data_IF_324987452312
#
_entry.id   IF_324987452312
#
_cell.length_a   1.000
_cell.length_b   1.000
_cell.length_c   1.000
_cell.angle_alpha   90.00
_cell.angle_beta   90.00
_cell.angle_gamma   90.00
#
_symmetry.space_group_name_H-M   'P 1'
#
loop_
_entity.id
_entity.type
_entity.pdbx_description
1 polymer ?
#
# COMPACT_ATOMS: atom_id res chain seq x y z
N UNK A 1 14.40 -12.96 -3.95
CA UNK A 1 13.79 -12.13 -2.69
C UNK A 1 12.49 -12.56 -2.12
N UNK A 2 12.40 -12.38 -0.85
CA UNK A 2 11.39 -12.75 0.10
C UNK A 2 10.58 -11.95 0.02
N UNK A 3 9.18 -11.78 -0.40
CA UNK A 3 8.23 -10.24 -0.46
C UNK A 3 7.13 -10.53 0.38
N UNK A 4 6.97 -9.23 0.81
CA UNK A 4 6.02 -8.89 2.20
C UNK A 4 5.22 -8.28 1.09
N UNK A 5 3.54 -8.53 2.16
CA UNK A 5 2.95 -7.34 1.72
C UNK A 5 2.37 -6.55 2.76
N UNK A 6 2.36 -5.40 2.76
CA UNK A 6 1.10 -4.36 3.45
C UNK A 6 0.40 -3.59 2.89
N UNK A 7 -1.05 -3.71 3.37
CA UNK A 7 -2.73 -3.04 3.07
C UNK A 7 -2.33 -1.73 3.83
N UNK A 8 -2.52 -0.34 3.77
CA UNK A 8 -2.65 0.85 4.59
C UNK A 8 -4.02 1.00 4.70
N UNK A 9 -4.73 0.14 5.67
CA UNK A 9 -6.14 0.72 6.02
C UNK A 9 -6.46 1.90 7.55
N UNK A 10 -5.75 2.26 7.86
CA UNK A 10 -6.32 3.01 8.78
C UNK A 10 -6.49 4.16 8.75
N UNK A 11 -7.80 4.29 7.81
CA UNK A 11 -8.26 5.74 7.37
C UNK A 11 -9.36 5.30 8.08
N UNK A 12 -9.95 6.93 8.79
CA UNK A 12 -11.22 7.39 9.62
C UNK A 12 -12.10 7.57 8.80
N UNK A 13 -12.02 7.34 7.34
CA UNK A 13 -13.34 7.50 6.41
C UNK A 13 -14.07 8.74 6.93
N UNK A 14 -14.05 9.63 7.92
CA UNK A 14 -14.52 10.99 7.53
C UNK A 14 -15.37 11.58 6.86
N UNK A 15 -15.21 11.30 5.76
CA UNK A 15 -15.68 12.00 3.92
C UNK A 15 -16.96 11.56 3.87
N UNK A 16 -17.02 9.82 4.45
CA UNK A 16 -18.10 8.46 3.54
C UNK A 16 -18.67 8.39 5.19
N UNK A 17 -19.11 9.60 6.41
CA UNK A 17 -20.18 9.11 7.11
C UNK A 17 -19.22 8.15 8.31
N UNK A 18 -18.00 8.27 8.83
CA UNK A 18 -17.24 7.36 9.30
C UNK A 18 -17.42 5.73 8.70
N UNK A 19 -17.73 5.68 7.83
CA UNK A 19 -17.46 3.95 7.46
C UNK A 19 -15.74 3.81 7.23
N UNK A 20 -15.35 2.99 7.64
CA UNK A 20 -14.15 2.36 7.91
C UNK A 20 -14.04 1.95 5.74
N UNK A 21 -13.03 2.46 5.13
CA UNK A 21 -13.01 2.37 3.40
C UNK A 21 -12.65 0.96 3.47
N UNK A 22 -11.78 0.02 4.16
CA UNK A 22 -11.61 -1.57 4.00
C UNK A 22 -13.13 -1.75 3.86
N UNK A 23 -13.96 -1.46 4.90
CA UNK A 23 -15.51 -2.28 4.59
C UNK A 23 -16.61 -2.51 3.48
N UNK A 24 -15.95 -1.21 2.62
CA UNK A 24 -16.67 -0.46 1.67
C UNK A 24 -16.54 -1.52 0.72
N UNK A 25 -18.18 -1.39 -0.16
CA UNK A 25 -18.20 -2.69 -1.49
C UNK A 25 -17.78 -1.92 -2.51
N UNK A 26 -17.39 -2.17 -3.36
CA UNK A 26 -17.32 -2.41 -4.87
C UNK A 26 -17.76 -3.54 -5.50
N UNK A 27 -18.82 -3.14 -6.04
CA UNK A 27 -19.19 -5.16 -6.93
C UNK A 27 -19.54 -5.85 -5.75
N UNK A 28 -20.02 -5.24 -4.84
CA UNK A 28 -20.33 -6.81 -3.51
C UNK A 28 -19.00 -7.06 -2.83
N UNK A 29 -17.90 -6.93 -3.38
CA UNK A 29 -16.20 -7.35 -2.40
C UNK A 29 -16.11 -6.23 -1.86
N UNK A 30 -15.90 -6.48 -0.51
CA UNK A 30 -14.61 -5.59 0.34
C UNK A 30 -13.79 -5.01 -0.38
N UNK A 31 -13.34 -3.59 -0.16
CA UNK A 31 -12.55 -2.83 -0.80
C UNK A 31 -10.71 -3.49 -0.32
N UNK A 32 -10.97 -4.03 1.00
CA UNK A 32 -9.76 -4.86 1.71
C UNK A 32 -9.50 -6.48 1.21
N UNK A 33 -10.61 -6.51 0.67
CA UNK A 33 -10.42 -8.16 0.04
C UNK A 33 -9.93 -7.90 -1.47
N UNK A 34 -10.31 -7.01 -2.40
CA UNK A 34 -10.09 -6.73 -3.73
C UNK A 34 -8.40 -6.27 -3.63
N UNK A 35 -7.96 -5.41 -2.84
CA UNK A 35 -6.56 -5.18 -2.94
C UNK A 35 -5.73 -6.71 -2.42
N UNK A 36 -6.22 -7.67 -1.48
CA UNK A 36 -5.61 -8.35 -0.43
C UNK A 36 -5.18 -9.51 -1.76
N UNK A 37 -6.36 -9.57 -2.38
CA UNK A 37 -6.43 -10.67 -3.83
C UNK A 37 -4.90 -10.73 -4.91
N UNK A 38 -4.61 -9.38 -4.77
CA UNK A 38 -3.26 -9.07 -5.20
C UNK A 38 -1.93 -9.54 -4.76
N UNK A 39 -1.82 -9.71 -3.77
CA UNK A 39 -1.01 -10.18 -3.09
C UNK A 39 -1.17 -11.80 -2.89
N UNK A 40 -1.95 -12.39 -3.38
CA UNK A 40 -2.41 -13.61 -3.00
C UNK A 40 -0.97 -14.40 -4.11
N UNK A 41 -0.15 -14.25 -4.57
CA UNK A 41 1.22 -14.67 -4.94
C UNK A 41 2.35 -14.73 -3.86
N UNK A 42 1.73 -13.89 -2.64
CA UNK A 42 2.69 -13.70 -2.07
C UNK A 42 3.16 -15.26 -0.53
N UNK A 43 3.93 -16.01 -0.39
CA UNK A 43 4.37 -16.28 0.57
C UNK A 43 3.76 -16.26 1.54
N UNK A 44 3.91 -15.17 1.88
CA UNK A 44 4.16 -14.77 3.46
C UNK A 44 2.49 -13.74 3.75
N UNK A 45 2.24 -13.79 5.03
CA UNK A 45 1.03 -13.18 5.57
C UNK A 45 0.95 -11.77 5.02
N UNK A 46 -0.38 -11.56 4.38
CA UNK A 46 -0.65 -10.10 4.09
C UNK A 46 -0.95 -9.18 5.74
N UNK A 47 0.22 -8.38 5.69
CA UNK A 47 0.28 -6.88 6.79
C UNK A 47 -1.09 -5.94 6.32
N UNK A 48 -1.65 -5.93 7.71
CA UNK A 48 -2.57 -4.34 7.50
C UNK A 48 -2.34 -3.57 8.44
N UNK A 49 -2.04 -2.67 8.01
CA UNK A 49 -2.09 -1.22 9.09
C UNK A 49 -3.79 -0.78 9.26
N UNK A 50 -3.88 -1.17 10.72
CA UNK A 50 -5.65 -0.33 10.90
C UNK A 50 -5.28 0.68 12.50
N UNK A 51 -6.18 1.42 12.77
CA UNK A 51 -6.54 1.96 13.56
C UNK A 51 -6.66 1.31 14.99
N UNK A 52 -6.26 1.54 15.98
CA UNK A 52 -5.75 0.86 17.17
C UNK A 52 -7.23 0.19 17.90
N UNK A 53 -8.14 0.89 17.59
CA UNK A 53 -9.90 0.19 18.32
C UNK A 53 -10.85 -0.39 17.22
N UNK A 54 -9.54 -0.82 16.11
CA UNK A 54 -10.28 -1.49 14.74
C UNK A 54 -9.97 -3.13 14.92
N UNK A 55 -11.08 -3.79 14.33
CA UNK A 55 -10.76 -5.68 14.22
C UNK A 55 -10.97 -5.34 12.46
N UNK A 56 -9.66 -6.57 12.85
CA UNK A 56 -9.33 -6.96 10.96
C UNK A 56 -10.25 -8.15 10.45
N UNK A 57 -11.15 -7.93 10.11
CA UNK A 57 -11.82 -9.12 9.27
C UNK A 57 -11.38 -9.52 7.84
N UNK A 58 -10.41 -10.25 7.88
CA UNK A 58 -9.74 -10.59 6.60
C UNK A 58 -8.38 -12.12 7.45
N UNK A 59 -9.21 -13.07 6.99
CA UNK A 59 -8.62 -14.59 7.09
C UNK A 59 -6.77 -14.53 7.00
N UNK A 60 -6.04 -14.89 7.80
CA UNK A 60 -4.39 -15.00 7.42
C UNK A 60 -3.93 -14.08 7.53
N UNK A 61 -4.43 -12.88 7.42
CA UNK A 61 -3.87 -11.39 7.38
C UNK A 61 -3.25 -10.72 8.97
N UNK A 62 -2.57 -10.23 9.24
CA UNK A 62 -1.87 -9.69 10.72
C UNK A 62 -2.45 -8.11 10.58
N UNK A 63 -3.22 -7.74 11.58
CA UNK A 63 -3.00 -6.15 12.02
C UNK A 63 -1.82 -5.87 12.72
N UNK A 64 -1.37 -4.60 12.42
CA UNK A 64 -0.67 -3.90 12.68
C UNK A 64 -1.26 -2.61 13.33
N UNK A 65 -1.54 -2.53 14.38
CA UNK A 65 -2.30 -0.96 15.06
C UNK A 65 -1.73 0.13 14.76
N UNK A 66 -1.99 0.96 14.94
CA UNK A 66 -1.37 2.08 15.08
C UNK A 66 -0.74 2.46 16.44
N UNK A 67 0.89 2.15 16.89
CA UNK A 67 1.84 2.14 17.77
C UNK A 67 1.43 3.74 18.86
N UNK A 68 1.67 4.22 17.94
CA UNK A 68 2.15 5.40 18.41
C UNK A 68 0.86 7.16 17.92
N UNK A 69 0.49 7.81 18.67
CA UNK A 69 -0.19 8.54 18.68
C UNK A 69 0.60 10.08 17.72
N UNK A 70 1.77 9.80 17.98
CA UNK A 70 2.35 10.73 16.86
C UNK A 70 3.24 10.55 15.56
N UNK A 71 2.53 9.96 15.08
CA UNK A 71 2.32 9.53 13.57
C UNK A 71 1.27 8.62 12.85
N UNK A 72 0.81 9.87 11.77
CA UNK A 72 -0.47 9.60 11.54
C UNK A 72 -0.30 8.92 10.04
N UNK A 73 -1.84 8.64 9.80
CA UNK A 73 -1.23 8.27 8.29
C UNK A 73 -0.42 7.36 7.56
N UNK A 74 -0.30 7.37 6.29
CA UNK A 74 0.46 6.16 5.70
C UNK A 74 1.77 5.98 6.19
N UNK A 75 2.48 6.37 6.58
CA UNK A 75 3.63 6.16 7.38
C UNK A 75 3.54 5.82 8.44
N UNK A 76 2.75 5.77 9.39
CA UNK A 76 2.79 5.33 10.47
C UNK A 76 2.52 3.94 10.39
N UNK A 77 1.89 3.22 9.29
CA UNK A 77 1.41 1.71 8.52
C UNK A 77 2.89 1.36 8.40
N UNK A 78 3.52 1.94 7.37
CA UNK A 78 4.57 2.24 6.63
C UNK A 78 5.76 1.47 7.89
N UNK A 79 5.96 2.74 9.27
CA UNK A 79 6.60 2.11 10.40
C UNK A 79 6.59 0.69 11.02
N UNK A 80 5.20 0.84 11.01
CA UNK A 80 4.48 -0.64 12.40
C UNK A 80 4.69 -2.00 11.36
N UNK A 81 4.97 -1.75 9.83
CA UNK A 81 4.93 -2.88 9.13
C UNK A 81 7.04 -3.22 8.75
N UNK A 82 7.91 -2.38 8.88
CA UNK A 82 9.05 -1.91 9.47
C UNK A 82 9.54 -2.91 11.19
N UNK A 83 8.94 -1.99 11.74
CA UNK A 83 8.72 -2.30 13.04
C UNK A 83 8.71 -4.30 13.75
N UNK A 84 7.64 -4.68 12.82
CA UNK A 84 7.22 -5.94 13.11
C UNK A 84 7.76 -7.02 12.34
N UNK A 85 8.26 -6.64 11.10
CA UNK A 85 9.51 -7.41 10.32
C UNK A 85 10.92 -7.84 11.12
N UNK A 86 11.03 -6.87 11.91
CA UNK A 86 12.30 -6.99 12.26
C UNK A 86 13.57 -6.56 11.91
N UNK A 87 14.86 -6.80 12.41
CA UNK A 87 16.15 -6.67 11.68
C UNK A 87 16.52 -7.92 11.27
N UNK A 88 16.06 -9.71 11.53
CA UNK A 88 16.18 -10.75 11.00
C UNK A 88 15.79 -10.63 9.69
N UNK A 89 15.18 -9.88 9.20
CA UNK A 89 14.89 -9.99 7.64
C UNK A 89 15.69 -9.79 6.70
N UNK A 90 16.10 -11.14 6.17
CA UNK A 90 17.12 -10.87 4.66
C UNK A 90 17.42 -9.61 3.75
N UNK A 91 18.18 -9.39 3.91
CA UNK A 91 19.10 -8.05 2.91
C UNK A 91 18.12 -7.62 2.14
N UNK A 92 17.34 -9.16 0.64
CA UNK A 92 16.99 -8.65 -0.25
C UNK A 92 16.03 -8.89 -0.17
N UNK A 93 15.03 -8.72 1.07
CA UNK A 93 13.70 -8.63 1.29
C UNK A 93 12.98 -7.55 1.06
N UNK A 94 11.68 -7.76 0.27
CA UNK A 94 10.83 -6.30 0.18
C UNK A 94 9.99 -6.18 0.43
N UNK A 95 9.14 -5.06 1.17
CA UNK A 95 7.70 -4.79 1.46
C UNK A 95 7.18 -4.10 0.45
N UNK A 96 5.78 -4.65 -0.25
CA UNK A 96 4.95 -4.33 -1.10
C UNK A 96 3.94 -3.46 -0.40
N UNK A 97 3.73 -2.20 -0.74
CA UNK A 97 2.76 -1.42 0.14
C UNK A 97 1.82 -0.95 -0.62
N UNK A 98 0.41 -1.53 -1.19
CA UNK A 98 -0.97 -0.91 -1.47
C UNK A 98 -1.68 0.03 -0.45
N UNK A 99 -1.98 1.11 -1.17
CA UNK A 99 -3.83 1.56 -0.41
C UNK A 99 -4.99 0.98 -0.50
N UNK A 100 -5.58 0.35 0.46
CA UNK A 100 -7.06 0.23 0.85
C UNK A 100 -7.89 0.99 -0.01
N UNK A 101 -7.88 1.88 -0.40
CA UNK A 101 -8.46 2.63 -1.48
C UNK A 101 -8.01 2.45 -3.02
N UNK A 102 -7.68 1.33 -3.54
CA UNK A 102 -7.27 1.46 -4.70
C UNK A 102 -7.93 0.20 -5.08
N UNK A 103 -9.09 -0.19 -5.68
CA UNK A 103 -9.63 -1.20 -5.30
C UNK A 103 -9.24 -1.84 -6.79
N UNK A 104 -8.72 -1.73 -8.03
CA UNK A 104 -8.37 -2.02 -9.21
C UNK A 104 -6.89 -2.13 -9.81
N UNK A 105 -6.30 -2.70 -8.37
CA UNK A 105 -4.85 -2.54 -8.91
C UNK A 105 -4.45 -3.83 -9.73
N UNK A 106 -3.73 -3.72 -10.58
CA UNK A 106 -3.49 -4.73 -11.92
C UNK A 106 -2.62 -6.15 -10.90
N UNK A 107 -3.08 -7.66 -12.12
CA UNK A 107 -2.47 -8.76 -10.98
C UNK A 107 -1.18 -8.99 -11.41
N UNK A 108 -0.47 -8.50 -12.18
CA UNK A 108 0.72 -8.28 -12.39
C UNK A 108 1.70 -6.86 -10.91
N UNK A 109 0.78 -6.40 -10.65
CA UNK A 109 1.31 -5.39 -9.45
C UNK A 109 2.58 -5.69 -8.70
N UNK A 110 2.64 -6.78 -7.87
CA UNK A 110 3.33 -7.17 -7.11
C UNK A 110 4.81 -7.19 -8.16
N UNK A 111 4.53 -8.10 -8.82
CA UNK A 111 5.61 -8.20 -10.27
C UNK A 111 6.58 -7.24 -10.90
N UNK A 112 5.54 -6.12 -11.20
CA UNK A 112 6.33 -5.13 -11.78
C UNK A 112 6.81 -4.38 -10.66
N UNK A 113 5.81 -4.16 -9.53
CA UNK A 113 6.59 -2.83 -8.49
C UNK A 113 8.18 -3.77 -7.90
N UNK A 114 8.35 -4.80 -8.23
CA UNK A 114 9.52 -5.40 -7.53
C UNK A 114 10.81 -5.51 -8.71
N UNK A 115 10.34 -5.38 -9.55
CA UNK A 115 11.35 -4.99 -10.95
C UNK A 115 12.51 -3.89 -10.92
N UNK A 116 12.06 -2.93 -10.44
CA UNK A 116 13.13 -2.20 -10.20
C UNK A 116 14.03 -2.44 -9.08
N UNK A 117 13.42 -2.90 -8.09
CA UNK A 117 14.53 -3.57 -7.10
C UNK A 117 15.26 -4.69 -7.16
N UNK A 118 14.87 -5.70 -8.46
CA UNK A 118 15.74 -6.38 -9.14
C UNK A 118 16.99 -5.86 -9.69
N UNK A 119 16.69 -4.49 -10.15
CA UNK A 119 17.66 -3.69 -10.74
C UNK A 119 18.45 -3.15 -10.05
N UNK A 120 18.23 -3.00 -8.69
CA UNK A 120 19.08 -2.96 -8.06
C UNK A 120 18.68 -1.08 -7.35
N UNK A 121 17.50 -0.85 -7.42
CA UNK A 121 17.12 0.64 -6.74
C UNK A 121 16.32 -0.02 -5.21
N UNK A 122 16.62 0.90 -4.47
CA UNK A 122 15.85 0.77 -2.80
C UNK A 122 15.09 0.89 -2.92
N UNK A 123 14.07 1.48 -3.71
CA UNK A 123 12.53 1.74 -3.92
C UNK A 123 11.80 1.94 -5.17
N UNK A 124 10.27 1.62 -5.46
CA UNK A 124 9.86 1.86 -6.57
C UNK A 124 8.12 2.32 -6.15
N UNK A 125 8.04 3.20 -7.03
CA UNK A 125 6.42 3.92 -6.68
C UNK A 125 5.44 3.40 -7.98
N UNK A 126 4.66 3.46 -8.12
CA UNK A 126 3.23 3.25 -8.58
C UNK A 126 3.06 4.69 -9.69
N UNK A 127 3.30 4.38 -10.71
CA UNK A 127 2.73 6.63 -11.60
C UNK A 127 1.77 5.78 -12.81
N UNK A 128 0.67 6.49 -13.48
CA UNK A 128 -0.45 6.20 -14.08
C UNK A 128 -0.71 7.78 -14.92
N UNK A 129 0.05 8.12 -15.82
CA UNK A 129 -0.03 8.57 -17.06
C UNK A 129 0.80 10.49 -16.18
N UNK A 130 1.98 10.33 -15.85
CA UNK A 130 2.37 11.13 -15.04
C UNK A 130 1.95 11.53 -13.72
N UNK A 131 1.16 11.02 -13.26
CA UNK A 131 0.57 11.03 -11.75
C UNK A 131 0.82 9.98 -11.26
N UNK A 132 1.53 10.40 -9.86
CA UNK A 132 2.30 9.61 -8.70
C UNK A 132 1.63 8.96 -7.83
N UNK A 133 1.34 7.87 -7.46
CA UNK A 133 0.74 7.06 -6.22
C UNK A 133 1.30 6.57 -5.21
N UNK A 134 1.92 7.69 -4.24
CA UNK A 134 3.38 6.93 -3.19
C UNK A 134 2.86 6.70 -2.00
N UNK A 135 1.17 6.13 -2.45
CA UNK A 135 0.97 4.96 -0.94
C UNK A 135 0.53 3.41 -1.76
N UNK A 136 0.92 3.39 -2.95
CA UNK A 136 1.17 2.05 -3.96
C UNK A 136 2.64 1.97 -4.35
N UNK A 137 3.76 1.31 -3.40
CA UNK A 137 5.12 1.26 -3.77
C UNK A 137 6.04 0.10 -3.04
N UNK A 138 7.24 0.04 -4.03
CA UNK A 138 7.47 -1.41 -3.13
C UNK A 138 9.23 -0.90 -2.13
N UNK A 139 9.85 -1.21 -1.21
CA UNK A 139 10.83 -0.98 -0.75
C UNK A 139 11.85 -2.04 -0.65
N UNK A 140 12.59 -2.28 -0.45
CA UNK A 140 14.19 -2.70 0.42
C UNK A 140 13.87 -2.59 2.01
N UNK A 141 13.78 -3.81 2.76
CA UNK A 141 13.17 -3.63 4.22
C UNK A 141 14.66 -3.01 4.54
N UNK A 142 15.38 -3.29 4.70
CA UNK A 142 16.67 -3.53 4.94
C UNK A 142 17.25 -2.18 4.80
N UNK A 143 17.49 -1.50 3.54
CA UNK A 143 17.71 -0.19 3.06
C UNK A 143 16.95 0.59 3.55
N UNK A 144 15.64 0.40 3.92
CA UNK A 144 14.86 1.61 4.46
C UNK A 144 14.96 1.88 5.91
N UNK A 145 15.12 1.10 6.56
CA UNK A 145 15.30 1.42 8.04
C UNK A 145 16.68 1.77 8.09
N UNK A 146 17.86 1.15 7.67
CA UNK A 146 19.23 1.93 7.68
C UNK A 146 19.06 3.12 7.32
N UNK A 147 18.58 3.80 6.37
CA UNK A 147 18.09 5.11 5.81
C UNK A 147 17.43 5.83 7.59
N UNK A 148 16.12 5.23 7.79
CA UNK A 148 15.52 6.32 8.62
C UNK A 148 15.88 5.77 9.98
N UNK A 149 16.85 4.78 10.57
CA UNK A 149 18.32 4.93 11.40
C UNK A 149 19.14 6.19 11.54
N UNK A 150 19.48 6.24 10.01
CA UNK A 150 20.32 6.86 10.43
C UNK A 150 20.17 8.69 10.01
N UNK A 151 18.88 9.18 10.14
CA UNK A 151 17.95 10.34 10.36
C UNK A 151 17.52 10.51 11.92
N UNK A 152 18.13 11.77 12.30
CA UNK A 152 16.95 12.86 13.19
C UNK A 152 15.71 11.93 13.55
N UNK A 153 15.07 12.05 14.37
CA UNK A 153 13.75 11.65 14.23
C UNK A 153 13.16 12.88 13.65
N UNK A 154 13.12 14.52 14.11
CA UNK A 154 12.28 15.46 13.49
C UNK A 154 12.97 15.51 12.31
N UNK A 155 13.68 15.00 11.97
CA UNK A 155 14.39 14.97 10.25
C UNK A 155 14.16 13.56 9.40
N UNK A 156 13.10 12.96 9.95
CA UNK A 156 12.75 11.55 8.86
C UNK A 156 11.55 12.41 8.44
N UNK A 157 11.19 11.82 7.54
CA UNK A 157 10.21 11.98 6.03
C UNK A 157 8.64 11.79 6.77
N UNK A 158 7.95 13.18 6.27
CA UNK A 158 6.43 13.13 7.47
C UNK A 158 5.86 12.66 6.15
N UNK A 159 6.00 11.92 4.93
CA UNK A 159 4.87 11.19 4.04
C UNK A 159 5.54 10.25 3.47
N UNK A 160 4.86 9.28 2.50
CA UNK A 160 5.16 8.27 1.79
C UNK A 160 6.02 9.07 0.53
N UNK A 161 5.64 9.75 0.17
CA UNK A 161 6.17 10.69 -1.06
C UNK A 161 7.23 11.32 -0.96
N UNK A 162 7.72 11.80 0.48
CA UNK A 162 8.97 12.87 0.64
C UNK A 162 10.01 11.27 1.05
N UNK A 163 9.44 10.32 1.91
CA UNK A 163 10.49 9.21 2.13
C UNK A 163 10.99 8.75 0.29
N UNK A 164 10.11 8.08 -0.65
CA UNK A 164 10.34 7.64 -2.01
C UNK A 164 11.13 8.89 -2.72
N UNK A 165 10.99 10.17 -2.51
CA UNK A 165 12.18 11.16 -3.26
C UNK A 165 13.31 10.85 -1.74
N UNK A 166 13.56 10.93 -0.86
CA UNK A 166 14.93 11.10 0.13
C UNK A 166 15.53 9.68 -0.30
N UNK A 167 14.71 8.08 -0.71
CA UNK A 167 15.17 7.18 -1.21
C UNK A 167 15.40 6.95 -3.09
N UNK A 168 15.66 8.08 -3.79
CA UNK A 168 15.59 8.12 -5.08
C UNK A 168 15.10 7.16 -5.68
N UNK A 169 13.88 7.16 -5.04
CA UNK A 169 12.70 5.83 -5.82
C UNK A 169 12.77 5.82 -7.40
N UNK A 170 12.37 4.67 -7.65
CA UNK A 170 11.94 4.24 -9.42
C UNK A 170 10.50 4.59 -9.75
N UNK A 171 10.03 5.19 -10.38
CA UNK A 171 8.66 5.03 -11.10
C UNK A 171 8.46 3.85 -12.13
N UNK A 172 7.36 3.95 -11.70
CA UNK A 172 6.68 2.20 -12.37
C UNK A 172 6.04 2.54 -13.28
N UNK A 173 6.04 3.06 -14.46
CA UNK A 173 4.34 3.54 -15.23
C UNK A 173 3.69 2.48 -15.29
N UNK A 174 2.42 3.06 -15.19
CA UNK A 174 1.14 1.92 -15.68
C UNK A 174 0.33 2.07 -16.90
N UNK A 175 0.55 3.20 -17.47
CA UNK A 175 0.03 3.78 -18.82
C UNK A 175 -0.08 2.70 -19.93
N UNK A 176 1.11 1.89 -19.83
CA UNK A 176 1.63 1.40 -21.38
C UNK A 176 0.42 0.00 -20.92
N UNK A 177 -0.24 -0.32 -19.50
CA UNK A 177 -0.53 -1.66 -19.80
C UNK A 177 -1.86 -1.58 -19.26
N UNK A 178 -2.46 -0.92 -18.57
CA UNK A 178 -3.86 0.11 -18.37
C UNK A 178 -4.38 0.68 -19.55
N UNK A 179 -5.62 0.60 -19.55
CA UNK A 179 -6.59 1.58 -20.38
C UNK A 179 -7.06 2.47 -19.72
N UNK A 180 -7.26 1.85 -18.55
CA UNK A 180 -7.97 3.17 -17.19
C UNK A 180 -6.85 2.95 -16.09
N UNK A 181 -7.29 4.00 -15.42
CA UNK A 181 -6.80 4.23 -13.79
C UNK A 181 -5.96 3.31 -13.29
N UNK A 182 -5.90 2.62 -13.02
CA UNK A 182 -5.68 1.04 -12.01
C UNK A 182 -5.50 1.66 -10.64
N UNK A 183 -4.88 2.69 -10.26
CA UNK A 183 -5.27 3.24 -8.93
C UNK A 183 -5.94 4.15 -8.63
N UNK A 184 -7.12 4.57 -9.43
CA UNK A 184 -8.35 4.98 -8.81
C UNK A 184 -8.45 5.17 -7.72
N UNK A 185 -8.83 6.07 -6.88
CA UNK A 185 -9.08 5.97 -5.56
C UNK A 185 -10.81 6.30 -4.83
N UNK A 186 -10.77 5.87 -3.38
CA UNK A 186 -12.34 5.91 -3.32
C UNK A 186 -12.37 6.76 -2.02
N UNK A 187 -12.33 7.96 -2.33
CA UNK A 187 -12.77 8.94 -1.15
C UNK A 187 -14.01 9.80 -1.22
N UNK A 188 -15.02 9.70 -2.00
CA UNK A 188 -15.48 10.53 -1.80
C UNK A 188 -17.22 9.61 -2.30
N UNK A 189 -18.44 9.90 -2.22
CA UNK A 189 -19.67 9.06 -2.69
C UNK A 189 -19.50 8.95 -4.18
N UNK A 190 -19.25 9.69 -4.84
CA UNK A 190 -19.32 10.16 -6.46
C UNK A 190 -18.29 9.07 -6.86
N UNK A 191 -16.83 9.33 -6.43
CA UNK A 191 -15.87 7.96 -6.88
C UNK A 191 -16.61 6.66 -6.49
N UNK A 192 -16.91 6.23 -5.69
CA UNK A 192 -17.98 4.89 -5.06
C UNK A 192 -18.58 4.83 -5.88
N UNK A 193 -19.87 5.29 -6.85
CA UNK A 193 -20.64 5.76 -7.61
C UNK A 193 -20.08 4.96 -8.93
N UNK A 194 -18.97 5.84 -9.58
CA UNK A 194 -18.18 5.87 -10.67
C UNK A 194 -17.78 4.42 -10.55
N UNK A 195 -16.99 3.89 -9.21
CA UNK A 195 -15.94 2.39 -9.49
C UNK A 195 -16.91 1.95 -9.06
N UNK A 196 -18.39 2.07 -8.86
CA UNK A 196 -19.20 0.69 -8.72
C UNK A 196 -19.17 0.76 -9.94
N UNK A 197 -19.73 1.11 -11.14
CA UNK A 197 -19.85 0.90 -12.68
C UNK A 197 -18.74 0.11 -13.33
N UNK A 198 -17.78 0.93 -12.94
CA UNK A 198 -16.63 -0.28 -13.35
C UNK A 198 -16.23 -1.46 -13.03
N UNK A 199 -16.42 -1.80 -12.05
CA UNK A 199 -16.68 -3.23 -11.40
C UNK A 199 -17.54 -4.09 -11.96
N UNK A 200 -18.98 -3.34 -12.41
CA UNK A 200 -19.98 -4.03 -13.34
C UNK A 200 -19.65 -4.49 -14.46
N UNK A 201 -19.10 -3.83 -15.29
CA UNK A 201 -18.76 -3.68 -16.99
C UNK A 201 -17.14 -4.62 -16.88
N UNK A 202 -16.79 -4.72 -15.88
CA UNK A 202 -15.28 -5.73 -15.92
C UNK A 202 -15.99 -6.83 -15.49
N UNK A 203 -16.88 -7.29 -14.99
CA UNK A 203 -17.64 -8.34 -14.87
C UNK A 203 -18.71 -9.20 -15.88
N UNK A 204 -18.73 -8.58 -17.17
CA UNK A 204 -19.51 -9.05 -18.09
C UNK A 204 -18.34 -9.39 -19.34
#
# INVERSE_FOLDING_TARGET
MRRYGLILAGGQGERLGHVRKADLRIGGIRLIERVAARFSALETPILVSIAQEQHLALDGAIPLPDALPTRSGPMAGIYAALDYLGEEVDEQSVLIVAAVDTPFLPENYVARLTEPLAAGHTAAFARWNGTDYPTNAAFRIAEVRNHLRALPMDSRPNGPKSLLAALGAAPVEWSDSSGENPFANCNTLEELIFLGRRARDAAK
#
